data_IF_736037947717
#
_entry.id   IF_736037947717
#
_cell.length_a   1.000
_cell.length_b   1.000
_cell.length_c   1.000
_cell.angle_alpha   90.00
_cell.angle_beta   90.00
_cell.angle_gamma   90.00
#
_symmetry.space_group_name_H-M   'P 1'
#
loop_
_entity.id
_entity.type
_entity.pdbx_description
1 polymer ?
#
# COMPACT_ATOMS: atom_id res chain seq x y z
N UNK A 1 -28.11 18.31 35.22
CA UNK A 1 -26.89 19.57 34.78
C UNK A 1 -25.83 18.91 35.68
N UNK A 2 -26.02 19.35 37.46
CA UNK A 2 -24.78 18.38 38.26
C UNK A 2 -24.00 17.81 38.26
N UNK A 3 -25.02 16.50 37.61
CA UNK A 3 -23.84 15.22 37.79
C UNK A 3 -22.90 14.95 36.29
N UNK A 4 -23.50 15.89 34.77
CA UNK A 4 -22.47 16.35 34.32
C UNK A 4 -21.23 17.33 34.81
N UNK A 5 -21.29 17.98 35.39
CA UNK A 5 -20.44 18.96 35.59
C UNK A 5 -19.45 18.35 36.80
N UNK A 6 -20.06 17.30 37.39
CA UNK A 6 -19.22 16.48 38.36
C UNK A 6 -18.57 15.56 37.56
N UNK A 7 -19.00 15.01 36.74
CA UNK A 7 -18.16 14.05 35.61
C UNK A 7 -17.01 15.07 35.05
N UNK A 8 -17.30 16.15 34.46
CA UNK A 8 -16.07 17.15 33.93
C UNK A 8 -15.22 17.66 34.71
N UNK A 9 -15.64 17.97 36.17
CA UNK A 9 -14.66 18.15 37.00
C UNK A 9 -13.92 16.74 37.27
N UNK A 10 -14.30 15.57 37.46
CA UNK A 10 -13.45 14.48 37.45
C UNK A 10 -12.86 14.09 36.77
N UNK A 11 -12.91 14.61 35.16
CA UNK A 11 -12.28 14.23 34.02
C UNK A 11 -11.03 15.76 34.18
N UNK A 12 -11.00 16.78 34.38
CA UNK A 12 -10.16 17.74 34.55
C UNK A 12 -9.14 17.49 35.96
N UNK A 13 -10.04 17.13 36.45
CA UNK A 13 -9.04 16.71 37.49
C UNK A 13 -8.05 15.57 37.50
N UNK A 14 -8.27 14.83 36.73
CA UNK A 14 -7.78 13.31 36.39
C UNK A 14 -6.63 13.62 35.36
N UNK A 15 -6.69 14.81 34.69
CA UNK A 15 -6.10 15.26 33.28
C UNK A 15 -5.00 15.83 34.42
N UNK A 16 -5.02 17.14 35.10
CA UNK A 16 -4.39 17.56 36.08
C UNK A 16 -3.25 16.47 36.93
N UNK A 17 -3.64 15.47 37.17
CA UNK A 17 -3.08 14.56 37.92
C UNK A 17 -2.03 14.10 36.90
N UNK A 18 -1.90 13.71 35.79
CA UNK A 18 -1.54 13.14 34.95
C UNK A 18 -0.90 13.48 33.70
N UNK A 19 -0.75 15.13 34.39
CA UNK A 19 -0.20 16.29 33.40
C UNK A 19 1.56 15.83 33.30
N UNK A 20 2.23 15.42 33.24
CA UNK A 20 3.36 14.91 32.90
C UNK A 20 3.38 13.26 31.96
N UNK A 21 2.52 12.45 32.74
CA UNK A 21 2.20 11.78 31.60
C UNK A 21 1.89 11.88 30.13
N UNK A 22 0.93 12.87 30.04
CA UNK A 22 0.22 13.56 29.05
C UNK A 22 1.37 14.28 28.07
N UNK A 23 2.21 14.49 28.86
CA UNK A 23 3.24 15.72 28.44
C UNK A 23 4.04 14.73 27.85
N UNK A 24 4.76 13.65 28.44
CA UNK A 24 5.58 12.39 28.21
C UNK A 24 4.75 11.94 26.38
N UNK A 25 3.45 11.61 26.87
CA UNK A 25 3.17 10.76 25.14
C UNK A 25 2.92 11.92 24.26
N UNK A 26 2.84 13.37 24.69
CA UNK A 26 3.29 14.20 23.55
C UNK A 26 4.64 14.63 22.73
N UNK A 27 5.53 14.61 23.94
CA UNK A 27 7.00 14.49 23.80
C UNK A 27 7.49 13.52 22.36
N UNK A 28 7.01 12.34 23.14
CA UNK A 28 7.43 10.67 22.69
C UNK A 28 6.91 10.74 21.50
N UNK A 29 5.52 11.28 20.95
CA UNK A 29 4.78 11.25 19.59
C UNK A 29 5.59 11.94 19.09
N UNK A 30 5.73 12.97 19.29
CA UNK A 30 6.28 13.88 18.66
C UNK A 30 7.63 13.72 17.96
N UNK A 31 8.55 12.85 18.79
CA UNK A 31 9.84 12.17 18.56
C UNK A 31 9.97 11.24 17.61
N UNK A 32 8.92 10.62 17.45
CA UNK A 32 8.47 9.27 16.50
C UNK A 32 8.41 10.35 15.45
N UNK A 33 7.62 11.06 15.05
CA UNK A 33 7.34 11.97 13.91
C UNK A 33 8.12 12.43 13.37
N UNK A 34 9.33 13.25 14.59
CA UNK A 34 10.18 13.72 13.58
C UNK A 34 11.60 12.81 13.13
N UNK A 35 11.75 11.69 13.71
CA UNK A 35 12.91 10.88 13.30
C UNK A 35 12.69 9.68 12.32
N UNK A 36 11.77 10.05 11.57
CA UNK A 36 11.00 9.36 10.23
C UNK A 36 12.34 9.76 9.15
N UNK A 37 12.70 8.92 8.61
CA UNK A 37 13.77 8.82 7.58
C UNK A 37 13.52 9.74 6.06
N UNK A 38 13.82 10.87 5.85
CA UNK A 38 13.64 11.59 4.47
C UNK A 38 12.98 10.85 3.54
N UNK A 39 11.80 11.18 3.27
CA UNK A 39 11.39 9.98 2.19
C UNK A 39 11.97 10.17 0.97
N UNK A 40 12.57 9.56 -0.41
CA UNK A 40 13.14 9.34 -1.44
C UNK A 40 12.27 9.22 -2.38
N UNK A 41 11.91 10.45 -3.11
CA UNK A 41 11.08 9.88 -4.24
C UNK A 41 11.35 8.58 -5.34
N UNK A 42 10.96 7.61 -5.96
CA UNK A 42 11.65 6.99 -6.88
C UNK A 42 11.13 7.57 -8.36
N UNK A 43 12.02 7.23 -9.18
CA UNK A 43 12.04 7.80 -10.49
C UNK A 43 10.63 7.16 -11.32
N UNK A 44 10.40 5.22 -10.64
CA UNK A 44 9.63 4.48 -11.33
C UNK A 44 8.35 5.09 -10.60
N UNK A 45 7.34 4.78 -11.41
CA UNK A 45 5.77 4.79 -10.36
C UNK A 45 5.79 3.48 -9.35
N UNK A 46 5.09 3.47 -8.69
CA UNK A 46 4.63 2.76 -7.10
C UNK A 46 2.85 1.91 -7.96
N UNK A 47 3.17 0.59 -8.14
CA UNK A 47 1.63 0.07 -8.17
C UNK A 47 0.74 0.76 -7.15
N UNK A 48 1.18 0.93 -6.00
CA UNK A 48 0.08 1.20 -5.10
C UNK A 48 -0.32 2.77 -5.14
N UNK A 49 0.08 3.41 -6.35
CA UNK A 49 0.25 4.82 -6.41
C UNK A 49 -0.61 4.98 -7.72
N UNK A 50 -0.94 4.00 -8.69
CA UNK A 50 -1.61 3.96 -9.80
C UNK A 50 -3.11 4.39 -9.70
N UNK A 51 -3.54 3.66 -8.87
CA UNK A 51 -5.32 3.67 -8.57
C UNK A 51 -5.44 5.07 -7.99
N UNK A 52 -4.34 5.91 -7.47
CA UNK A 52 -4.88 6.87 -6.38
C UNK A 52 -4.55 8.30 -7.55
N UNK A 53 -4.02 9.27 -7.07
CA UNK A 53 -4.24 10.77 -7.33
C UNK A 53 -2.90 10.81 -8.58
N UNK A 54 -3.19 11.54 -9.27
CA UNK A 54 -2.43 11.74 -10.68
C UNK A 54 -1.57 12.85 -10.23
N UNK A 55 -1.78 13.41 -9.41
CA UNK A 55 -1.04 14.80 -9.04
C UNK A 55 0.00 14.11 -8.30
N UNK A 56 -0.03 13.16 -7.15
CA UNK A 56 0.73 12.83 -6.74
C UNK A 56 1.76 12.05 -7.19
N UNK A 57 1.21 10.97 -8.43
CA UNK A 57 1.95 10.41 -9.52
C UNK A 57 3.21 11.02 -9.74
N UNK A 58 2.92 12.18 -10.18
CA UNK A 58 3.59 12.81 -10.93
C UNK A 58 4.56 13.71 -10.05
N UNK A 59 4.10 14.31 -9.06
CA UNK A 59 5.27 15.29 -8.48
C UNK A 59 6.28 13.85 -7.79
N UNK A 60 5.56 12.36 -7.13
CA UNK A 60 6.56 11.46 -7.15
C UNK A 60 7.75 11.05 -7.90
N UNK A 61 7.06 11.10 -9.44
CA UNK A 61 8.08 10.72 -10.29
C UNK A 61 8.66 11.66 -10.70
N UNK A 62 8.51 13.03 -10.77
CA UNK A 62 9.66 14.17 -11.30
C UNK A 62 10.37 14.43 -9.83
N UNK A 63 10.48 13.21 -8.82
CA UNK A 63 11.37 13.47 -7.53
C UNK A 63 11.20 14.45 -6.80
N UNK A 64 9.77 15.01 -6.52
CA UNK A 64 9.39 16.14 -5.50
C UNK A 64 8.42 15.30 -4.66
N UNK A 65 8.71 15.24 -3.35
CA UNK A 65 8.19 15.05 -2.44
C UNK A 65 7.04 16.22 -1.40
N UNK A 66 5.99 15.81 -1.89
CA UNK A 66 5.19 17.25 -0.75
C UNK A 66 5.03 16.65 0.35
N UNK A 67 5.13 15.82 0.87
CA UNK A 67 5.17 14.89 2.18
C UNK A 67 5.52 15.81 3.45
N UNK A 68 4.18 15.88 3.95
CA UNK A 68 4.67 16.88 5.19
C UNK A 68 5.07 15.41 6.34
N UNK A 69 6.00 15.56 7.59
CA UNK A 69 6.18 14.37 8.27
C UNK A 69 4.63 13.91 8.99
N UNK A 70 4.81 12.26 8.66
CA UNK A 70 3.57 11.64 8.11
C UNK A 70 3.18 11.44 10.25
N UNK A 71 1.96 11.87 10.57
CA UNK A 71 1.60 12.15 11.96
C UNK A 71 1.74 10.48 12.20
N UNK A 72 1.96 10.18 13.69
CA UNK A 72 2.27 8.98 14.48
C UNK A 72 1.13 7.61 14.38
N UNK A 73 0.11 8.07 14.12
CA UNK A 73 -0.81 7.17 13.57
C UNK A 73 -0.52 6.39 12.16
N UNK A 74 -0.63 7.30 11.13
CA UNK A 74 -0.21 6.95 9.77
C UNK A 74 1.31 6.25 10.28
N UNK A 75 2.15 6.70 10.89
CA UNK A 75 3.53 5.57 10.89
C UNK A 75 3.18 4.31 11.32
N UNK A 76 2.73 4.30 12.59
CA UNK A 76 2.28 2.94 13.38
C UNK A 76 1.37 1.95 12.83
N UNK A 77 0.08 2.74 11.96
CA UNK A 77 -0.24 2.26 10.76
C UNK A 77 0.34 1.28 9.89
N UNK A 78 1.53 2.13 9.62
CA UNK A 78 2.13 1.59 7.90
C UNK A 78 2.47 0.09 8.81
N UNK A 79 3.72 0.65 9.94
CA UNK A 79 4.30 -0.79 10.69
C UNK A 79 3.62 -1.92 11.38
N UNK A 80 2.76 -1.88 11.78
CA UNK A 80 1.31 -2.60 12.14
C UNK A 80 1.25 -3.25 10.78
N UNK A 81 0.87 -2.69 9.65
CA UNK A 81 0.75 -3.57 7.92
C UNK A 81 1.88 -4.19 8.03
N UNK A 82 2.95 -3.63 7.70
CA UNK A 82 4.28 -4.33 7.16
C UNK A 82 4.25 -5.57 8.07
N UNK A 83 4.32 -5.70 9.58
CA UNK A 83 4.61 -6.64 10.75
C UNK A 83 3.45 -7.51 10.09
N UNK A 84 2.24 -7.24 9.89
CA UNK A 84 1.37 -8.29 9.60
C UNK A 84 1.39 -9.16 8.39
N UNK A 85 1.56 -8.42 7.40
CA UNK A 85 1.89 -9.23 5.71
C UNK A 85 3.33 -10.12 6.10
N UNK A 86 4.33 -9.79 6.95
CA UNK A 86 5.26 -10.50 7.02
C UNK A 86 4.90 -12.02 7.66
N UNK A 87 4.01 -12.04 8.47
CA UNK A 87 3.63 -12.82 9.27
C UNK A 87 3.01 -13.64 8.98
N UNK A 88 1.84 -13.14 7.68
CA UNK A 88 0.97 -14.19 6.76
C UNK A 88 1.61 -14.67 5.59
N UNK A 89 2.73 -13.83 4.78
CA UNK A 89 4.10 -14.71 4.21
C UNK A 89 4.50 -16.05 4.71
N UNK A 90 4.75 -15.74 5.97
CA UNK A 90 5.77 -16.77 6.71
C UNK A 90 4.46 -17.61 6.97
N UNK A 91 3.79 -17.39 7.15
CA UNK A 91 2.39 -18.53 7.36
C UNK A 91 1.99 -19.34 5.66
N UNK A 92 1.71 -18.55 5.00
CA UNK A 92 1.97 -19.26 3.50
C UNK A 92 3.32 -20.32 3.29
N UNK A 93 4.21 -19.61 3.22
CA UNK A 93 5.48 -19.90 2.64
C UNK A 93 5.34 -21.55 4.11
N UNK A 94 5.00 -21.80 5.35
CA UNK A 94 4.66 -22.67 6.08
C UNK A 94 3.51 -23.86 5.84
N UNK A 95 2.55 -23.09 4.92
CA UNK A 95 1.58 -23.80 4.75
C UNK A 95 1.79 -24.80 3.45
N UNK A 96 2.61 -24.10 2.59
CA UNK A 96 2.97 -24.29 1.23
C UNK A 96 4.45 -26.16 1.42
N UNK A 97 4.75 -26.05 2.72
CA UNK A 97 5.24 -27.23 3.42
C UNK A 97 4.17 -28.55 3.65
N UNK A 98 2.95 -28.21 3.63
CA UNK A 98 1.80 -29.22 4.43
C UNK A 98 0.85 -29.69 3.56
N UNK A 99 0.16 -28.64 2.67
CA UNK A 99 -0.51 -28.76 1.73
C UNK A 99 -0.50 -29.22 0.24
N UNK A 100 -0.31 -30.34 -0.03
CA UNK A 100 0.02 -30.45 -1.61
C UNK A 100 -0.70 -29.47 -3.13
N UNK A 101 -1.73 -28.90 -2.24
CA UNK A 101 -2.46 -28.48 -3.42
C UNK A 101 -2.64 -26.22 -3.42
N UNK A 102 -1.35 -25.98 -2.41
CA UNK A 102 -0.67 -24.78 -2.14
C UNK A 102 0.79 -25.01 -2.40
N UNK A 103 1.21 -24.10 -2.98
CA UNK A 103 2.64 -24.11 -3.27
C UNK A 103 2.87 -22.43 -3.18
N UNK A 104 3.89 -21.78 -2.41
CA UNK A 104 4.17 -20.39 -2.55
C UNK A 104 5.75 -20.46 -3.52
N UNK A 105 5.54 -19.48 -4.43
CA UNK A 105 6.22 -19.82 -5.63
C UNK A 105 7.32 -18.51 -5.51
N UNK A 106 8.61 -18.82 -5.79
CA UNK A 106 9.79 -17.16 -5.62
C UNK A 106 9.37 -17.04 -7.22
N UNK A 107 9.13 -15.50 -6.91
CA UNK A 107 8.76 -14.52 -8.21
C UNK A 107 10.19 -14.60 -9.03
N UNK A 108 11.45 -14.42 -8.59
CA UNK A 108 12.56 -14.52 -9.80
C UNK A 108 12.78 -16.15 -10.61
N UNK A 109 12.74 -16.98 -9.55
CA UNK A 109 12.73 -18.39 -10.22
C UNK A 109 11.44 -18.54 -11.26
N UNK A 110 10.21 -17.78 -11.25
CA UNK A 110 9.04 -18.12 -12.13
C UNK A 110 9.34 -16.88 -13.10
N UNK A 111 9.77 -15.76 -12.63
CA UNK A 111 10.28 -14.80 -14.24
C UNK A 111 11.23 -15.16 -14.66
N UNK A 112 12.12 -15.89 -14.39
CA UNK A 112 13.55 -17.26 -15.16
C UNK A 112 12.56 -18.14 -16.43
N UNK A 113 11.72 -18.55 -15.84
CA UNK A 113 10.97 -19.47 -16.91
C UNK A 113 9.95 -18.92 -17.68
N UNK A 114 9.20 -17.53 -17.37
CA UNK A 114 8.14 -17.00 -17.91
C UNK A 114 8.30 -15.91 -18.01
N UNK A 115 9.56 -15.28 -18.84
CA UNK A 115 10.25 -13.99 -18.94
C UNK A 115 9.28 -12.51 -19.73
N UNK A 116 8.64 -11.55 -18.76
CA UNK A 116 8.03 -10.63 -19.19
C UNK A 116 8.63 -9.51 -19.69
N UNK A 117 8.74 -9.08 -21.05
CA UNK A 117 9.85 -7.56 -21.42
C UNK A 117 9.61 -6.62 -20.76
N UNK A 118 10.63 -6.40 -20.50
CA UNK A 118 11.27 -5.24 -19.55
C UNK A 118 10.98 -5.37 -18.24
N UNK A 119 10.58 -6.30 -17.42
CA UNK A 119 11.05 -6.93 -16.40
C UNK A 119 11.76 -7.46 -15.68
N UNK A 120 12.72 -6.96 -15.11
CA UNK A 120 14.15 -7.42 -14.17
C UNK A 120 13.69 -7.36 -12.85
N UNK A 121 14.41 -8.32 -12.20
CA UNK A 121 14.55 -8.37 -10.76
C UNK A 121 15.28 -7.79 -9.89
N UNK A 122 15.39 -7.27 -9.26
CA UNK A 122 16.38 -6.37 -8.15
C UNK A 122 17.14 -7.42 -7.61
N UNK A 123 18.41 -8.50 -7.35
CA UNK A 123 18.62 -8.97 -7.27
C UNK A 123 19.73 -9.03 -5.62
N UNK A 124 19.72 -7.65 -5.68
CA UNK A 124 20.69 -6.38 -4.82
C UNK A 124 19.46 -6.47 -3.59
N UNK A 125 18.20 -6.63 -3.61
CA UNK A 125 17.33 -6.02 -2.74
C UNK A 125 17.23 -7.44 -2.09
N UNK A 126 17.17 -7.07 -0.90
CA UNK A 126 17.32 -8.49 0.02
C UNK A 126 16.43 -7.65 1.32
N UNK A 127 15.20 -7.69 1.01
CA UNK A 127 13.89 -7.50 2.38
C UNK A 127 13.68 -8.36 3.60
N UNK A 128 13.30 -9.53 2.84
CA UNK A 128 13.20 -10.56 3.19
C UNK A 128 12.88 -11.75 2.55
N UNK A 129 12.76 -13.20 2.76
CA UNK A 129 13.11 -14.47 2.01
C UNK A 129 11.32 -14.19 0.90
N UNK A 130 11.01 -13.21 1.28
CA UNK A 130 9.39 -13.93 0.76
C UNK A 130 9.08 -12.64 -0.13
N UNK A 131 9.80 -11.44 -0.10
CA UNK A 131 9.45 -10.25 -1.38
C UNK A 131 10.53 -10.30 -2.21
N UNK A 132 10.16 -10.06 -3.16
CA UNK A 132 11.31 -10.07 -4.56
C UNK A 132 10.87 -8.29 -5.06
N UNK A 133 12.13 -7.50 -5.35
CA UNK A 133 11.64 -6.44 -5.60
C UNK A 133 11.67 -6.92 -7.57
N UNK A 134 10.86 -6.06 -7.84
CA UNK A 134 10.73 -5.55 -9.71
C UNK A 134 11.01 -4.29 -10.23
N UNK A 135 11.36 -4.67 -11.09
CA UNK A 135 11.10 -3.55 -12.06
C UNK A 135 10.61 -3.40 -13.25
N UNK A 136 9.93 -2.72 -14.35
CA UNK A 136 9.30 -2.73 -15.47
C UNK A 136 9.89 -1.91 -16.08
N UNK A 137 10.93 -1.87 -16.90
CA UNK A 137 11.18 -0.87 -17.62
C UNK A 137 10.67 0.37 -18.67
N UNK A 138 9.90 -0.63 -19.39
CA UNK A 138 9.03 0.09 -20.26
C UNK A 138 7.84 0.84 -19.79
N UNK A 139 7.06 -0.15 -18.68
CA UNK A 139 6.37 1.24 -17.83
C UNK A 139 6.50 1.88 -16.84
N UNK A 140 7.87 2.01 -16.58
CA UNK A 140 8.71 2.53 -15.77
C UNK A 140 8.00 2.44 -14.18
N UNK A 141 7.89 0.76 -13.90
CA UNK A 141 6.87 0.39 -12.51
C UNK A 141 8.12 -0.38 -11.88
N UNK A 142 7.82 0.12 -10.34
CA UNK A 142 9.04 -0.49 -9.47
C UNK A 142 8.02 -0.85 -8.44
N UNK A 143 8.22 -2.16 -7.97
CA UNK A 143 7.31 -2.95 -6.66
C UNK A 143 8.00 -4.24 -6.20
N UNK A 144 7.49 -4.36 -5.00
CA UNK A 144 7.63 -5.60 -4.18
C UNK A 144 6.48 -6.22 -4.36
N UNK A 145 6.25 -7.47 -5.24
CA UNK A 145 5.32 -8.51 -4.97
C UNK A 145 5.27 -8.72 -3.72
N UNK A 146 3.67 -8.67 -3.26
CA UNK A 146 3.47 -9.34 -1.53
C UNK A 146 3.96 -11.15 -1.98
N UNK A 147 3.62 -12.21 -2.77
CA UNK A 147 3.69 -13.11 -3.31
C UNK A 147 3.16 -13.44 -4.78
N UNK A 148 3.68 -14.57 -4.86
CA UNK A 148 2.95 -15.74 -6.20
C UNK A 148 2.72 -17.05 -5.76
N UNK A 149 1.66 -17.52 -6.27
CA UNK A 149 1.13 -18.76 -5.32
C UNK A 149 0.56 -19.65 -6.99
N UNK A 150 0.53 -20.99 -5.66
CA UNK A 150 0.17 -22.02 -7.05
C UNK A 150 -0.96 -22.51 -5.97
N UNK A 151 -2.25 -22.89 -6.35
CA UNK A 151 -2.81 -22.97 -5.61
C UNK A 151 -4.32 -23.53 -6.61
N UNK A 152 -4.34 -25.02 -5.83
CA UNK A 152 -5.11 -25.72 -6.97
C UNK A 152 -4.84 -25.84 -8.51
N UNK A 153 -3.37 -26.16 -8.71
CA UNK A 153 -3.03 -26.12 -9.86
C UNK A 153 -2.64 -25.07 -11.25
N UNK A 154 -3.17 -23.82 -10.12
CA UNK A 154 -3.54 -22.29 -11.09
C UNK A 154 -2.46 -21.13 -10.46
N UNK A 155 -1.81 -21.04 -10.85
CA UNK A 155 -0.89 -19.42 -10.57
C UNK A 155 -1.74 -18.19 -10.35
N UNK A 156 -1.39 -17.59 -9.25
CA UNK A 156 -2.13 -16.56 -8.65
C UNK A 156 -1.18 -15.51 -8.48
N UNK A 157 -1.01 -14.18 -8.15
CA UNK A 157 -0.80 -13.07 -7.60
C UNK A 157 -1.44 -12.93 -6.51
N UNK A 158 -0.91 -12.92 -5.10
CA UNK A 158 -1.47 -12.96 -4.04
C UNK A 158 -0.78 -11.18 -3.53
N UNK A 159 -2.34 -10.72 -2.98
CA UNK A 159 -2.15 -9.36 -2.50
C UNK A 159 -2.31 -9.50 -1.06
N UNK A 160 -1.83 -8.96 -0.22
CA UNK A 160 -2.53 -8.86 1.21
C UNK A 160 -2.76 -7.25 1.70
N UNK A 161 -3.43 -7.21 2.24
CA UNK A 161 -4.49 -6.38 3.24
C UNK A 161 -4.69 -5.90 4.13
N UNK A 162 -4.26 -5.41 5.29
CA UNK A 162 -4.75 -5.27 6.61
C UNK A 162 -5.51 -3.99 6.75
N UNK A 163 -7.02 -4.28 7.41
CA UNK A 163 -7.71 -3.01 7.90
C UNK A 163 -8.36 -3.07 8.71
N UNK A 164 -8.98 -1.83 9.04
CA UNK A 164 -9.65 -1.40 10.21
C UNK A 164 -11.14 -2.36 10.30
N UNK A 165 -11.54 -2.61 11.31
CA UNK A 165 -13.00 -3.63 11.00
C UNK A 165 -14.14 -2.84 10.77
N UNK A 166 -14.04 -1.42 10.42
CA UNK A 166 -14.52 -0.21 9.49
C UNK A 166 -15.35 -0.69 8.55
N UNK A 167 -13.80 -0.58 7.42
CA UNK A 167 -13.67 -0.40 5.95
C UNK A 167 -13.78 -2.04 5.74
N UNK A 168 -12.93 -3.13 6.57
CA UNK A 168 -13.64 -4.95 6.65
C UNK A 168 -15.02 -5.13 5.87
N UNK A 169 -15.59 -4.72 7.21
CA UNK A 169 -16.87 -5.18 7.14
C UNK A 169 -17.98 -4.43 5.58
N UNK A 170 -17.05 -3.42 5.13
CA UNK A 170 -17.54 -3.17 3.80
C UNK A 170 -17.41 -3.44 2.71
N UNK A 171 -16.25 -4.69 2.37
CA UNK A 171 -16.24 -5.28 1.65
C UNK A 171 -17.51 -6.45 0.56
N UNK A 172 -17.47 -6.16 -0.28
CA UNK A 172 -18.52 -6.70 -0.97
C UNK A 172 -17.26 -7.38 -2.07
N UNK A 173 -16.21 -6.99 -2.38
CA UNK A 173 -15.75 -7.29 -3.61
C UNK A 173 -13.82 -6.27 -3.66
N UNK A 174 -12.82 -6.59 -4.12
CA UNK A 174 -11.97 -5.58 -3.60
C UNK A 174 -12.41 -4.48 -4.05
N UNK A 175 -11.36 -3.56 -3.28
CA UNK A 175 -11.35 -2.35 -3.84
C UNK A 175 -10.30 -1.64 -5.64
N UNK A 176 -11.24 -0.90 -6.25
CA UNK A 176 -10.67 -0.38 -7.44
C UNK A 176 -9.33 -0.05 -7.30
N UNK A 177 -8.68 0.64 -6.70
CA UNK A 177 -7.16 0.63 -6.20
C UNK A 177 -6.50 -0.37 -5.96
N UNK A 178 -6.87 -1.51 -5.47
CA UNK A 178 -6.28 -2.70 -4.74
C UNK A 178 -6.31 -3.61 -6.18
N UNK A 179 -7.20 -3.24 -7.03
CA UNK A 179 -7.18 -3.98 -8.61
C UNK A 179 -6.33 -3.55 -9.69
N UNK A 180 -6.51 -1.79 -9.60
CA UNK A 180 -5.45 -1.40 -10.49
C UNK A 180 -3.62 -1.84 -10.09
N UNK A 181 -3.66 -1.77 -8.87
CA UNK A 181 -2.22 -2.02 -8.17
C UNK A 181 -1.78 -3.58 -8.35
N UNK A 182 -2.92 -4.30 -8.47
CA UNK A 182 -2.62 -5.61 -8.96
C UNK A 182 -2.19 -6.02 -10.43
N UNK A 183 -3.18 -5.04 -11.01
CA UNK A 183 -2.93 -4.87 -12.94
C UNK A 183 -1.62 -4.81 -13.27
N UNK A 184 -0.86 -3.72 -12.21
CA UNK A 184 0.48 -3.22 -12.65
C UNK A 184 1.55 -4.63 -12.38
N UNK A 185 1.23 -5.16 -11.37
CA UNK A 185 1.83 -6.68 -10.97
C UNK A 185 1.66 -7.59 -11.85
N UNK A 186 0.22 -7.91 -12.35
CA UNK A 186 0.36 -8.91 -13.74
C UNK A 186 0.53 -9.09 -14.89
N UNK A 187 0.62 -7.27 -15.32
CA UNK A 187 1.12 -6.58 -16.46
C UNK A 187 3.01 -6.88 -16.44
N UNK A 188 3.45 -6.76 -15.48
CA UNK A 188 4.82 -6.97 -15.39
C UNK A 188 5.49 -8.63 -14.87
N UNK A 189 4.47 -9.51 -13.93
CA UNK A 189 4.95 -10.99 -13.85
C UNK A 189 4.36 -11.57 -14.91
N UNK A 190 3.47 -11.79 -15.85
CA UNK A 190 2.27 -12.45 -16.83
C UNK A 190 1.50 -13.03 -16.21
N UNK A 191 0.64 -12.89 -14.87
CA UNK A 191 -0.26 -13.74 -14.04
C UNK A 191 -1.00 -12.64 -14.57
N UNK A 192 -2.59 -13.29 -15.09
CA UNK A 192 -3.96 -12.32 -15.02
C UNK A 192 -4.66 -12.54 -13.58
N UNK A 193 -4.23 -13.73 -12.54
CA UNK A 193 -5.28 -14.05 -11.43
C UNK A 193 -4.53 -13.68 -10.30
N UNK A 194 -5.65 -13.03 -9.42
CA UNK A 194 -4.80 -12.75 -7.96
C UNK A 194 -5.70 -13.29 -7.09
N UNK A 195 -5.74 -13.23 -5.74
CA UNK A 195 -5.82 -13.77 -4.65
C UNK A 195 -6.04 -12.52 -3.97
N UNK A 196 -7.16 -12.13 -3.42
CA UNK A 196 -6.74 -10.92 -2.73
C UNK A 196 -7.80 -11.05 -1.62
N UNK A 197 -6.32 -11.15 -0.47
CA UNK A 197 -6.64 -11.67 1.23
C UNK A 197 -6.79 -10.27 2.35
N UNK A 198 -7.80 -10.00 2.92
CA UNK A 198 -7.88 -9.41 3.55
C UNK A 198 -7.94 -9.43 4.82
N UNK A 199 -7.29 -9.28 5.65
CA UNK A 199 -7.52 -9.14 7.34
C UNK A 199 -7.98 -8.12 7.88
N UNK A 200 -8.92 -8.42 9.18
CA UNK A 200 -8.87 -7.03 9.92
C UNK A 200 -8.26 -7.07 11.24
N UNK A 201 -7.63 -5.86 11.52
CA UNK A 201 -6.68 -5.64 12.25
C UNK A 201 -7.15 -5.59 13.66
N UNK A 202 -8.40 -5.68 13.94
CA UNK A 202 -9.06 -5.46 15.25
C UNK A 202 -9.50 -7.04 16.21
N UNK A 203 -9.72 -7.88 15.08
CA UNK A 203 -9.99 -9.50 15.69
C UNK A 203 -9.30 -10.42 14.49
N UNK A 204 -8.96 -9.80 13.39
CA UNK A 204 -8.00 -10.87 12.81
C UNK A 204 -8.52 -11.82 11.97
N UNK A 205 -9.78 -11.30 11.54
CA UNK A 205 -10.74 -12.06 10.64
C UNK A 205 -10.77 -11.93 9.13
N UNK A 206 -10.67 -13.12 8.57
CA UNK A 206 -10.33 -12.68 7.36
C UNK A 206 -11.19 -12.93 5.80
N UNK A 207 -11.33 -12.29 4.67
CA UNK A 207 -12.03 -12.57 3.86
C UNK A 207 -11.07 -12.62 2.48
N UNK A 208 -11.25 -12.92 1.50
CA UNK A 208 -10.46 -13.52 0.27
C UNK A 208 -11.67 -12.96 -0.96
N UNK A 209 -10.78 -12.68 -2.09
CA UNK A 209 -11.68 -12.41 -3.51
C UNK A 209 -10.91 -12.93 -4.62
N UNK A 210 -11.29 -13.90 -5.73
CA UNK A 210 -10.16 -14.20 -6.10
C UNK A 210 -10.54 -13.39 -7.68
N UNK A 211 -10.09 -12.85 -8.26
CA UNK A 211 -9.87 -11.52 -9.14
C UNK A 211 -9.13 -11.81 -10.59
N UNK A 212 -9.73 -11.81 -11.58
CA UNK A 212 -9.11 -11.76 -13.01
C UNK A 212 -8.79 -10.00 -13.70
N UNK A 213 -7.88 -10.27 -13.87
CA UNK A 213 -7.09 -8.83 -14.38
C UNK A 213 -7.68 -8.69 -15.91
N UNK A 214 -8.66 -7.78 -16.26
CA UNK A 214 -9.31 -8.20 -17.56
C UNK A 214 -7.91 -6.72 -18.43
N UNK A 215 -8.72 -6.59 -19.94
CA UNK A 215 -7.41 -6.20 -20.84
C UNK A 215 -8.06 -4.68 -20.46
N UNK A 216 -9.55 -4.26 -20.21
CA UNK A 216 -9.84 -3.14 -19.97
C UNK A 216 -9.40 -2.15 -18.63
N UNK A 217 -9.04 -3.20 -17.70
CA UNK A 217 -8.24 -2.59 -16.51
C UNK A 217 -6.66 -2.32 -17.11
N UNK A 218 -6.11 -3.26 -17.73
CA UNK A 218 -4.78 -2.81 -18.61
C UNK A 218 -4.70 -1.49 -19.11
N UNK A 219 -5.80 -1.61 -19.40
CA UNK A 219 -5.82 -0.19 -20.74
C UNK A 219 -5.93 0.91 -19.53
N UNK A 220 -6.83 0.91 -19.00
CA UNK A 220 -7.24 1.64 -18.11
C UNK A 220 -5.76 2.28 -17.00
N UNK A 221 -4.63 1.38 -16.44
CA UNK A 221 -3.44 1.23 -16.17
C UNK A 221 -2.62 1.69 -16.97
N UNK A 222 -2.71 1.76 -17.87
CA UNK A 222 -1.48 2.22 -19.12
C UNK A 222 -1.81 3.59 -19.48
N UNK A 223 -3.59 3.89 -19.48
CA UNK A 223 -4.07 4.98 -19.89
C UNK A 223 -3.29 6.57 -18.93
N UNK A 224 -3.36 5.81 -17.66
CA UNK A 224 -2.96 6.65 -16.69
C UNK A 224 -1.44 6.69 -16.32
N UNK A 225 -0.54 5.96 -16.31
CA UNK A 225 0.46 6.04 -16.49
C UNK A 225 1.04 7.19 -17.66
N UNK A 226 0.33 6.79 -19.27
CA UNK A 226 0.83 7.62 -20.34
C UNK A 226 0.19 9.25 -20.09
N UNK A 227 -1.16 9.46 -19.34
CA UNK A 227 -1.41 10.93 -18.71
C UNK A 227 -0.67 11.70 -18.06
N UNK A 228 0.56 10.44 -17.03
CA UNK A 228 0.88 10.76 -16.01
C UNK A 228 2.46 11.83 -16.80
N UNK A 229 2.87 11.06 -17.42
CA UNK A 229 4.24 11.03 -18.58
C UNK A 229 3.69 12.21 -19.51
N UNK A 230 3.12 12.32 -20.04
CA UNK A 230 2.39 13.24 -20.68
C UNK A 230 2.48 14.79 -20.08
N UNK A 231 2.14 14.96 -18.76
CA UNK A 231 2.32 15.91 -17.66
C UNK A 231 3.81 16.20 -17.09
N UNK A 232 4.66 15.10 -17.15
CA UNK A 232 6.09 14.96 -16.82
C UNK A 232 6.90 15.40 -18.17
N UNK A 233 6.81 15.55 -19.29
CA UNK A 233 7.28 15.71 -20.28
C UNK A 233 7.23 16.92 -20.14
N UNK A 234 5.71 18.08 -19.97
CA UNK A 234 5.63 19.22 -20.68
C UNK A 234 5.83 19.87 -19.37
N UNK A 235 6.66 19.30 -18.17
CA UNK A 235 6.49 20.20 -16.71
C UNK A 235 5.68 20.56 -16.34
N UNK A 236 4.38 19.95 -16.43
CA UNK A 236 3.22 21.29 -16.12
C UNK A 236 2.62 20.12 -15.13
N UNK A 237 1.90 20.47 -13.57
CA UNK A 237 2.09 19.77 -12.84
C UNK A 237 0.24 19.54 -13.23
N UNK A 238 -0.44 18.14 -13.42
CA UNK A 238 -1.99 18.18 -13.33
C UNK A 238 -2.90 19.17 -12.85
N UNK A 239 -4.08 19.68 -13.38
CA UNK A 239 -4.63 20.26 -12.58
C UNK A 239 -6.09 19.33 -11.92
N UNK A 240 -6.18 18.32 -12.14
CA UNK A 240 -6.88 16.88 -11.51
C UNK A 240 -6.43 17.10 -9.92
N UNK A 241 -7.87 17.54 -9.20
CA UNK A 241 -7.17 17.50 -7.84
C UNK A 241 -8.09 16.10 -7.38
N UNK A 242 -7.91 15.25 -6.55
CA UNK A 242 -8.59 14.10 -5.70
C UNK A 242 -9.64 14.42 -4.91
N UNK A 243 -10.37 14.20 -4.56
CA UNK A 243 -11.55 14.35 -3.42
C UNK A 243 -10.73 13.52 -2.14
N UNK A 244 -9.72 13.37 -2.53
CA UNK A 244 -9.28 12.98 -0.47
C UNK A 244 -8.83 13.82 0.30
N UNK A 245 -8.94 14.52 1.13
CA UNK A 245 -8.55 15.29 2.91
C UNK A 245 -7.26 14.92 3.00
N UNK A 246 -6.87 13.66 2.81
CA UNK A 246 -5.65 13.39 3.41
C UNK A 246 -4.13 13.40 2.27
N UNK A 247 -4.51 13.67 1.09
CA UNK A 247 -3.90 14.01 -0.35
C UNK A 247 -2.82 15.36 0.25
N UNK A 248 -1.29 15.34 0.10
CA UNK A 248 -1.01 16.30 0.24
C UNK A 248 -0.34 17.45 -0.82
N UNK A 249 -0.80 16.41 -2.21
CA UNK A 249 -0.70 17.31 -2.95
C UNK A 249 -1.87 17.65 -3.60
N UNK A 250 -3.01 17.71 -3.50
CA UNK A 250 -4.18 18.53 -3.40
C UNK A 250 -4.80 19.28 -2.70
N UNK A 251 -4.36 18.65 -1.46
CA UNK A 251 -4.82 20.06 0.04
C UNK A 251 -4.58 21.55 -0.31
N UNK A 252 -3.22 21.71 -0.75
CA UNK A 252 -2.85 22.86 -0.50
C UNK A 252 -2.95 23.78 -1.42
N UNK A 253 -3.14 23.16 -2.71
CA UNK A 253 -3.31 24.13 -3.60
C UNK A 253 -4.38 24.90 -4.28
N UNK A 254 -6.16 24.61 -3.55
CA UNK A 254 -7.35 24.67 -3.99
C UNK A 254 -8.38 24.48 -3.39
N UNK A 255 -8.07 24.11 -1.43
CA UNK A 255 -9.83 23.46 -0.85
C UNK A 255 -9.19 24.88 -0.23
N UNK A 256 -10.37 25.88 -0.28
CA UNK A 256 -10.78 27.14 0.46
C UNK A 256 -11.64 26.01 1.54
N UNK A 257 -11.14 25.17 2.61
CA UNK A 257 -12.59 24.94 3.38
C UNK A 257 -13.29 25.71 4.04
#
# INVERSE_FOLDING_TARGET
MAKKLARIAKMVAAESKNEPAADFVNQFTKFIETSQKPYTPSQYYKPSGVGGCLRKMYFERIGQSLQDNASYNLIAMGEAGTMRHEALQEYMVNFSKKDPNFEWLKVDEYLDEHPVEGTNVDTNFVKNDFETKCKNELLQLSFLCDGLVRWQGKVYIMEIKTETMFKFNKHTEPYEEHKMQATCYGMCIGVDDVIFLYENRDNFEKIAYVYHITDDMKEQVLHKLQECEKYVELGISPKVYCNSSYCPYCRKEGRKL
#
